data_IF_985199366458
#
_entry.id   IF_985199366458
#
_cell.length_a   1.000
_cell.length_b   1.000
_cell.length_c   1.000
_cell.angle_alpha   90.00
_cell.angle_beta   90.00
_cell.angle_gamma   90.00
#
_symmetry.space_group_name_H-M   'P 1'
#
loop_
_entity.id
_entity.type
_entity.pdbx_description
1 polymer ?
#
# COMPACT_ATOMS: atom_id res chain seq x y z
N UNK A 1 -1.35 14.19 -9.46
CA UNK A 1 -1.75 12.98 -8.02
C UNK A 1 -2.54 13.47 -7.03
N UNK A 2 -2.79 15.14 -6.68
CA UNK A 2 -3.23 15.37 -5.48
C UNK A 2 -4.76 14.70 -5.10
N UNK A 3 -5.51 14.35 -6.19
CA UNK A 3 -7.06 13.93 -5.97
C UNK A 3 -7.04 12.59 -5.49
N UNK A 4 -5.80 10.96 -6.17
CA UNK A 4 -6.29 10.17 -5.67
C UNK A 4 -5.42 10.03 -4.51
N UNK A 5 -4.25 10.82 -3.92
CA UNK A 5 -3.52 10.62 -2.92
C UNK A 5 -4.80 11.18 -1.77
N UNK A 6 -5.35 12.11 -2.09
CA UNK A 6 -5.98 13.03 -0.89
C UNK A 6 -7.19 11.72 -0.34
N UNK A 7 -7.30 10.48 -1.25
CA UNK A 7 -8.02 9.13 -0.91
C UNK A 7 -7.29 8.44 0.02
N UNK A 8 -6.16 8.27 -0.05
CA UNK A 8 -5.35 7.57 1.10
C UNK A 8 -4.98 8.33 2.05
N UNK A 9 -4.67 9.77 2.33
CA UNK A 9 -4.37 10.36 3.32
C UNK A 9 -5.61 10.14 4.34
N UNK A 10 -6.72 10.55 3.50
CA UNK A 10 -8.31 10.46 4.87
C UNK A 10 -8.36 9.31 5.12
N UNK A 11 -8.27 7.72 4.27
CA UNK A 11 -8.14 6.71 4.23
C UNK A 11 -7.62 6.05 5.54
N UNK A 12 -5.77 6.92 5.83
CA UNK A 12 -4.75 6.49 6.84
C UNK A 12 -5.44 7.49 7.94
N UNK A 13 -6.34 8.63 8.01
CA UNK A 13 -6.65 8.94 9.24
C UNK A 13 -7.57 8.30 9.68
N UNK A 14 -8.34 8.03 9.07
CA UNK A 14 -9.99 7.04 9.93
C UNK A 14 -9.16 5.51 9.76
N UNK A 15 -7.96 5.15 10.04
CA UNK A 15 -7.36 3.94 10.77
C UNK A 15 -6.54 4.23 11.71
N UNK A 16 -6.22 5.33 11.88
CA UNK A 16 -5.21 5.28 12.67
C UNK A 16 -6.22 5.12 14.44
N UNK A 17 -5.24 4.80 15.26
CA UNK A 17 -3.79 4.55 15.10
C UNK A 17 -3.56 2.90 14.43
N UNK A 18 -2.77 3.10 13.84
CA UNK A 18 -2.54 1.62 13.21
C UNK A 18 -0.82 1.42 13.48
N UNK A 19 -0.96 0.57 14.64
CA UNK A 19 0.68 0.34 15.23
C UNK A 19 1.39 -0.59 14.18
N UNK A 20 2.33 -0.26 13.90
CA UNK A 20 3.50 -0.87 13.73
C UNK A 20 3.91 -2.49 13.95
N UNK A 21 3.75 -3.15 13.33
CA UNK A 21 3.90 -5.14 13.02
C UNK A 21 2.93 -5.52 13.01
N UNK A 22 1.46 -4.73 12.71
CA UNK A 22 0.35 -5.01 12.18
C UNK A 22 0.37 -5.92 11.37
N UNK A 23 -0.21 -7.08 10.61
CA UNK A 23 -0.33 -7.47 9.29
C UNK A 23 -1.22 -6.97 8.36
N UNK A 24 -1.37 -6.38 6.89
CA UNK A 24 -1.82 -5.44 6.28
C UNK A 24 -1.69 -6.05 5.09
N UNK A 25 -2.96 -6.29 4.43
CA UNK A 25 -3.79 -7.19 3.22
C UNK A 25 -3.81 -5.37 2.43
N UNK A 26 -3.23 -5.55 1.01
CA UNK A 26 -3.90 -4.61 0.31
C UNK A 26 -4.57 -5.11 -0.73
N UNK A 27 -5.74 -4.75 -1.24
CA UNK A 27 -6.48 -5.80 -2.34
C UNK A 27 -5.78 -4.39 -3.78
N UNK A 28 -5.39 -5.17 -4.69
CA UNK A 28 -5.08 -4.23 -6.07
C UNK A 28 -4.35 -3.75 -5.93
N UNK A 29 -3.57 -4.19 -7.04
CA UNK A 29 -1.67 -3.44 -7.13
C UNK A 29 -2.38 -2.39 -8.00
N UNK A 30 -3.37 -0.87 -8.37
CA UNK A 30 -3.63 -0.08 -8.64
C UNK A 30 -2.71 1.17 -8.56
N UNK A 31 -3.23 2.30 -8.93
CA UNK A 31 -2.67 3.92 -8.71
C UNK A 31 -3.18 3.84 -7.29
N UNK A 32 -3.90 3.80 -6.49
CA UNK A 32 -4.21 4.19 -5.11
C UNK A 32 -4.01 2.97 -4.18
N UNK A 33 -3.39 1.43 -4.74
CA UNK A 33 -2.46 0.38 -4.11
C UNK A 33 -1.50 0.91 -4.11
N UNK A 34 -0.56 1.25 -4.86
CA UNK A 34 0.88 2.08 -4.93
C UNK A 34 0.71 2.94 -4.08
N UNK A 35 -0.03 3.72 -4.20
CA UNK A 35 0.10 4.76 -3.15
C UNK A 35 0.20 4.38 -1.54
N UNK A 36 -1.19 3.67 -1.21
CA UNK A 36 -0.95 2.55 0.10
C UNK A 36 0.23 2.30 0.29
N UNK A 37 0.96 1.48 -0.35
CA UNK A 37 2.19 0.58 -0.79
C UNK A 37 3.40 0.99 -0.12
N UNK A 38 3.69 2.33 -0.83
CA UNK A 38 4.58 3.60 -0.38
C UNK A 38 4.18 3.67 0.69
N UNK A 39 3.04 4.99 1.11
CA UNK A 39 3.00 5.43 2.37
C UNK A 39 3.39 4.91 3.21
N UNK A 40 2.68 3.31 3.20
CA UNK A 40 2.79 2.14 4.23
C UNK A 40 4.85 1.67 4.66
N UNK A 41 5.11 2.13 3.67
CA UNK A 41 6.63 1.57 3.76
C UNK A 41 7.00 2.79 4.11
N UNK A 42 7.04 3.69 4.11
CA UNK A 42 7.22 4.86 4.54
C UNK A 42 6.91 5.36 6.21
N UNK A 43 5.51 5.25 6.70
CA UNK A 43 5.49 4.62 7.84
C UNK A 43 5.84 3.33 8.79
N UNK A 44 6.52 2.82 8.65
CA UNK A 44 7.72 2.14 9.02
C UNK A 44 7.02 0.04 8.92
N UNK A 45 5.50 0.10 8.25
CA UNK A 45 5.05 -1.04 8.35
C UNK A 45 6.00 -2.24 7.08
N UNK A 46 6.15 -3.13 7.51
CA UNK A 46 6.45 -4.14 7.14
C UNK A 46 5.98 -5.38 6.62
N UNK A 47 4.95 -5.87 7.27
CA UNK A 47 4.39 -6.94 7.10
C UNK A 47 3.43 -6.71 6.14
N UNK A 48 3.39 -6.77 5.23
CA UNK A 48 2.15 -6.27 4.13
C UNK A 48 2.44 -7.13 2.99
N UNK A 49 0.84 -7.70 2.75
CA UNK A 49 0.53 -8.33 1.62
C UNK A 49 -0.33 -7.43 0.59
N UNK A 50 0.41 -7.50 -0.97
CA UNK A 50 -0.54 -7.43 -1.59
C UNK A 50 -1.30 -8.61 -3.06
N UNK A 51 -2.60 -8.32 -2.83
CA UNK A 51 -3.15 -8.91 -3.50
C UNK A 51 -3.99 -8.33 -5.09
N UNK A 52 -3.45 -9.40 -6.27
CA UNK A 52 -3.50 -8.88 -7.42
C UNK A 52 -4.04 -9.62 -8.58
N UNK A 53 -5.25 -9.45 -8.99
CA UNK A 53 -5.52 -10.77 -10.11
C UNK A 53 -4.49 -10.78 -11.36
N UNK A 54 -3.90 -9.46 -11.96
CA UNK A 54 -3.14 -9.34 -13.20
C UNK A 54 -1.97 -8.87 -12.88
N UNK A 55 -0.93 -10.15 -12.87
CA UNK A 55 0.43 -10.49 -12.73
C UNK A 55 0.92 -9.01 -13.15
N UNK A 56 0.97 -8.61 -13.76
CA UNK A 56 1.53 -7.09 -15.01
C UNK A 56 1.83 -6.33 -14.19
N UNK A 57 0.49 -6.16 -12.76
CA UNK A 57 0.17 -4.78 -11.94
C UNK A 57 0.97 -5.17 -10.94
N UNK A 58 0.70 -6.64 -10.69
CA UNK A 58 1.84 -7.36 -9.47
C UNK A 58 3.11 -7.06 -9.54
N UNK A 59 3.84 -7.23 -10.77
CA UNK A 59 5.07 -7.03 -10.88
C UNK A 59 6.29 -5.46 -11.20
N UNK A 60 4.54 -4.22 -11.28
CA UNK A 60 5.05 -3.39 -10.90
C UNK A 60 5.38 -2.78 -9.98
N UNK A 61 4.72 -3.23 -8.60
CA UNK A 61 4.62 -3.30 -7.05
C UNK A 61 6.00 -4.07 -7.18
N UNK A 62 6.82 -5.14 -7.57
CA UNK A 62 8.26 -5.45 -7.07
C UNK A 62 9.39 -4.68 -7.75
N UNK A 63 8.90 -3.92 -8.73
CA UNK A 63 9.68 -2.21 -9.19
C UNK A 63 10.36 -1.48 -7.93
N UNK A 64 9.18 -1.25 -6.79
CA UNK A 64 9.08 -0.36 -5.80
C UNK A 64 10.03 -0.71 -4.81
N UNK A 65 10.81 -1.75 -5.13
CA UNK A 65 11.52 -2.54 -3.99
C UNK A 65 11.11 -2.62 -2.50
N UNK A 66 10.12 -2.62 -2.11
CA UNK A 66 10.01 -2.54 -0.71
C UNK A 66 9.47 -3.51 0.09
N UNK A 67 9.90 -4.73 -0.58
CA UNK A 67 9.75 -6.07 0.54
C UNK A 67 8.80 -6.58 0.41
N UNK A 68 7.34 -5.86 -0.11
CA UNK A 68 6.18 -6.34 0.08
C UNK A 68 5.81 -7.64 -0.59
N UNK A 69 5.15 -8.73 -0.09
CA UNK A 69 4.59 -10.00 -1.11
C UNK A 69 3.24 -9.52 -1.32
#
# INVERSE_FOLDING_TARGET
LCEPYSCVSHGFDRIAPLPVGNKILIVGAGIIGNLWITTLHLQGHRDVTVSEMNKARLDIVKLLDTGYR
#
